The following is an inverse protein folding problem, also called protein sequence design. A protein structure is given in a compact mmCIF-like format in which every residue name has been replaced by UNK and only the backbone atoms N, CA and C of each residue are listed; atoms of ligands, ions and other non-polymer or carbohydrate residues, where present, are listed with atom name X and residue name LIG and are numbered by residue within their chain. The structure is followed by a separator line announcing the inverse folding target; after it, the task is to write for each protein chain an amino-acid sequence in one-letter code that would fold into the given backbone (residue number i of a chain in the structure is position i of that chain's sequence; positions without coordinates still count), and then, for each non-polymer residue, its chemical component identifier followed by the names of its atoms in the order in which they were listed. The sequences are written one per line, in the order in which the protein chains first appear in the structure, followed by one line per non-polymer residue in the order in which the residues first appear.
data_IF_845926175695
#
_entry.id   IF_845926175695
#
_cell.length_a   1.000
_cell.length_b   1.000
_cell.length_c   1.000
_cell.angle_alpha   90.00
_cell.angle_beta   90.00
_cell.angle_gamma   90.00
#
_symmetry.space_group_name_H-M   'P 1'
#
loop_
_entity.id
_entity.type
_entity.pdbx_description
1 polymer ?
#
# COMPACT_ATOMS: atom_id res chain seq x y z
N UNK A 1 23.33 3.69 -5.30
CA UNK A 1 22.57 5.06 -5.28
C UNK A 1 22.20 5.97 -5.92
N UNK A 2 22.84 7.11 -6.29
CA UNK A 2 22.71 8.09 -7.82
C UNK A 2 22.49 7.81 -8.96
N UNK A 3 22.95 6.72 -9.29
CA UNK A 3 22.83 6.21 -10.33
C UNK A 3 21.60 5.45 -10.67
N UNK A 4 21.26 4.71 -9.65
CA UNK A 4 19.82 4.38 -9.69
C UNK A 4 18.60 5.27 -9.58
N UNK A 5 18.81 5.95 -8.67
CA UNK A 5 17.64 7.69 -8.44
C UNK A 5 17.42 8.02 -9.78
N UNK A 6 18.46 7.95 -11.09
CA UNK A 6 18.51 9.17 -12.17
C UNK A 6 17.77 8.11 -13.20
N UNK A 7 18.05 6.97 -13.26
CA UNK A 7 17.32 5.60 -13.77
C UNK A 7 16.09 5.27 -13.58
N UNK A 8 15.22 5.36 -12.28
CA UNK A 8 13.92 5.41 -11.39
C UNK A 8 13.43 6.65 -11.84
N UNK A 9 13.93 7.76 -11.87
CA UNK A 9 13.82 9.33 -12.77
C UNK A 9 13.26 9.58 -14.04
N UNK A 10 14.11 8.84 -14.66
CA UNK A 10 13.95 8.57 -16.41
C UNK A 10 12.27 7.12 -16.64
N UNK A 11 12.62 6.21 -15.91
CA UNK A 11 10.99 5.70 -15.60
C UNK A 11 9.73 5.90 -15.05
N UNK A 12 10.55 6.21 -14.31
CA UNK A 12 8.84 7.26 -13.78
C UNK A 12 8.34 8.08 -14.49
N UNK A 13 9.26 9.12 -14.80
CA UNK A 13 8.77 10.47 -15.53
C UNK A 13 9.06 11.59 -14.72
N UNK A 14 9.49 11.67 -13.33
CA UNK A 14 9.54 12.18 -12.25
C UNK A 14 10.63 12.24 -11.62
N UNK A 15 10.78 13.42 -10.53
CA UNK A 15 12.15 13.21 -9.89
C UNK A 15 12.38 12.55 -8.78
N UNK A 16 13.79 11.71 -8.97
CA UNK A 16 13.98 10.91 -7.83
C UNK A 16 15.02 11.09 -7.13
N UNK A 17 15.38 11.67 -5.80
CA UNK A 17 16.25 11.62 -5.11
C UNK A 17 16.23 10.09 -4.40
N UNK A 18 17.97 9.58 -4.27
CA UNK A 18 17.62 8.29 -3.40
C UNK A 18 18.96 9.19 -2.81
N UNK A 19 18.30 9.43 -1.37
CA UNK A 19 19.08 9.19 0.09
C UNK A 19 19.31 7.92 0.60
N UNK A 20 20.47 8.27 1.48
CA UNK A 20 21.06 7.34 2.21
C UNK A 20 20.90 7.80 3.64
N UNK A 21 19.82 7.19 4.31
CA UNK A 21 19.86 7.15 5.58
C UNK A 21 19.51 5.48 6.68
N UNK A 22 20.39 6.09 7.63
CA UNK A 22 20.37 4.82 8.73
C UNK A 22 20.70 5.07 9.95
N UNK A 23 20.50 6.26 10.40
CA UNK A 23 20.15 6.61 12.11
C UNK A 23 18.45 6.94 11.75
N UNK A 24 18.56 6.90 13.10
CA UNK A 24 16.82 7.48 12.90
C UNK A 24 16.39 8.82 13.05
N UNK A 25 17.71 9.87 12.93
CA UNK A 25 17.72 11.00 12.66
C UNK A 25 17.94 11.52 11.75
N UNK A 26 18.52 10.50 10.91
CA UNK A 26 19.10 10.65 9.34
C UNK A 26 17.56 10.46 8.42
N UNK A 27 16.80 9.35 8.83
CA UNK A 27 15.66 9.19 8.54
C UNK A 27 14.49 10.04 8.55
N UNK A 28 14.56 10.91 10.09
CA UNK A 28 13.59 11.85 10.49
C UNK A 28 13.92 13.17 9.19
N UNK A 29 15.00 13.65 8.92
CA UNK A 29 15.97 14.43 8.11
C UNK A 29 15.12 14.47 7.02
N UNK A 30 14.79 13.03 6.24
CA UNK A 30 14.30 13.12 4.89
C UNK A 30 12.80 12.83 5.10
N UNK A 31 12.09 12.78 5.50
CA UNK A 31 10.49 12.16 5.80
C UNK A 31 10.07 13.44 6.10
N UNK A 32 10.62 14.42 7.37
CA UNK A 32 9.39 15.38 7.91
C UNK A 32 9.02 16.30 7.06
N UNK A 33 9.59 16.93 5.79
CA UNK A 33 8.80 17.46 5.07
C UNK A 33 7.62 16.51 3.90
N UNK A 34 7.57 15.14 3.98
CA UNK A 34 6.73 14.99 3.50
C UNK A 34 5.48 14.55 4.07
N UNK A 35 4.48 14.78 3.13
CA UNK A 35 3.27 14.23 3.47
C UNK A 35 2.55 13.16 3.32
N UNK A 36 3.37 12.22 2.54
CA UNK A 36 3.04 10.30 2.19
C UNK A 36 4.64 9.98 2.47
N UNK A 37 4.62 8.65 3.48
CA UNK A 37 5.74 8.26 4.08
C UNK A 37 5.40 6.48 3.48
N UNK A 38 5.84 6.14 2.73
CA UNK A 38 5.88 4.57 2.53
C UNK A 38 6.98 3.69 2.86
N UNK A 39 7.00 2.83 4.36
CA UNK A 39 7.70 1.47 4.38
C UNK A 39 7.55 0.56 3.83
N UNK A 40 8.74 0.62 2.61
CA UNK A 40 9.27 -1.10 1.56
C UNK A 40 9.73 -1.55 1.62
N UNK A 41 10.32 -2.10 2.98
CA UNK A 41 11.29 -2.42 3.23
C UNK A 41 11.15 -4.13 3.63
N UNK A 42 12.31 -4.76 4.13
CA UNK A 42 12.23 -6.48 4.25
C UNK A 42 11.16 -6.32 5.65
N UNK A 43 11.05 -7.58 5.76
CA UNK A 43 9.70 -7.93 6.41
C UNK A 43 10.08 -8.66 7.58
N UNK A 44 9.72 -8.16 8.57
CA UNK A 44 9.67 -7.83 9.94
C UNK A 44 11.13 -6.92 10.22
N UNK A 45 11.38 -6.13 9.75
CA UNK A 45 12.23 -5.44 9.91
C UNK A 45 11.34 -3.71 10.65
N UNK A 46 11.85 -2.83 11.56
CA UNK A 46 11.53 -1.45 11.77
C UNK A 46 12.26 -0.68 10.88
N UNK A 47 11.86 0.09 10.06
CA UNK A 47 12.27 1.33 9.50
C UNK A 47 12.52 2.36 9.97
N UNK A 48 11.35 2.30 10.78
CA UNK A 48 10.82 4.42 11.68
C UNK A 48 10.23 3.47 12.62
N UNK A 49 11.29 4.19 13.84
CA UNK A 49 11.00 3.84 15.34
C UNK A 49 9.78 4.80 15.93
N UNK A 50 9.70 4.50 16.85
CA UNK A 50 8.37 5.41 17.79
C UNK A 50 8.93 6.42 17.97
N UNK A 51 10.09 7.13 18.34
CA UNK A 51 10.78 8.71 18.82
C UNK A 51 10.91 9.12 16.99
N UNK A 52 10.83 8.83 16.25
CA UNK A 52 10.67 9.38 14.66
C UNK A 52 9.23 9.90 14.60
N UNK A 53 8.80 8.43 14.84
CA UNK A 53 7.48 8.82 14.36
C UNK A 53 6.86 10.15 15.55
N UNK A 54 7.24 10.53 16.48
CA UNK A 54 6.60 11.41 17.44
C UNK A 54 7.19 12.84 17.34
N UNK A 55 8.50 12.29 16.29
CA UNK A 55 9.01 13.99 15.83
C UNK A 55 8.16 14.51 14.82
N UNK A 56 7.09 13.99 14.09
CA UNK A 56 6.62 14.14 12.94
C UNK A 56 5.25 15.15 13.65
N UNK A 57 5.24 15.68 12.81
CA UNK A 57 4.09 17.36 12.77
C UNK A 57 3.51 17.47 11.93
N UNK A 58 1.87 17.91 11.42
CA UNK A 58 1.32 18.47 10.69
C UNK A 58 0.71 17.05 9.50
N UNK A 59 -0.11 16.96 8.60
CA UNK A 59 -0.89 16.48 7.97
C UNK A 59 -0.19 15.21 6.76
N UNK A 60 -0.22 14.19 7.84
CA UNK A 60 0.60 13.40 7.34
C UNK A 60 0.24 11.63 7.37
N UNK A 61 0.56 11.11 6.02
CA UNK A 61 -0.12 9.72 5.88
C UNK A 61 1.25 8.85 5.96
N UNK A 62 1.03 7.52 6.99
CA UNK A 62 2.40 6.40 7.09
C UNK A 62 1.79 5.29 6.21
N UNK A 63 2.16 4.98 5.25
CA UNK A 63 1.89 3.18 5.04
C UNK A 63 2.85 2.39 4.94
N UNK A 64 2.25 1.25 5.42
CA UNK A 64 3.58 0.11 5.71
C UNK A 64 3.30 -1.18 5.00
N UNK A 65 3.66 -1.84 3.97
CA UNK A 65 3.25 -2.84 3.98
C UNK A 65 3.59 -4.01 4.32
N UNK A 66 4.48 -4.16 5.27
CA UNK A 66 5.26 -4.90 6.09
C UNK A 66 4.28 -5.80 7.09
N UNK A 67 3.78 -7.23 6.68
CA UNK A 67 2.59 -7.47 7.56
C UNK A 67 3.23 -8.70 8.98
N UNK A 68 4.73 -8.33 8.91
CA UNK A 68 5.20 -9.22 9.89
C UNK A 68 6.05 -8.46 10.80
N UNK A 69 5.60 -8.83 12.38
CA UNK A 69 6.14 -7.99 13.05
C UNK A 69 7.82 -8.06 13.48
N UNK A 70 8.44 -7.16 13.56
CA UNK A 70 8.03 -5.72 14.32
C UNK A 70 7.08 -4.74 12.88
N UNK A 71 6.55 -4.20 13.05
CA UNK A 71 5.80 -3.62 11.65
C UNK A 71 7.34 -2.23 11.09
N UNK A 72 7.27 -2.26 10.02
CA UNK A 72 8.05 -1.21 9.46
C UNK A 72 8.28 -0.01 10.24
N UNK A 73 6.92 0.47 10.60
CA UNK A 73 6.58 2.04 11.15
C UNK A 73 6.04 1.62 12.30
N UNK A 74 6.53 1.83 13.36
CA UNK A 74 6.26 2.27 14.62
C UNK A 74 4.80 2.62 14.55
N UNK A 75 3.99 2.14 15.53
CA UNK A 75 2.88 2.57 15.61
C UNK A 75 1.35 2.27 14.41
N UNK A 76 2.27 1.82 13.47
CA UNK A 76 1.13 1.30 12.28
C UNK A 76 1.01 0.08 12.53
N UNK A 77 -0.49 0.00 12.47
CA UNK A 77 -1.03 -1.68 12.97
C UNK A 77 -1.33 -2.13 11.17
N UNK A 78 -1.11 -3.61 10.93
CA UNK A 78 -1.61 -4.40 10.02
C UNK A 78 -2.91 -3.79 9.48
N UNK A 79 -3.65 -3.95 10.25
CA UNK A 79 -5.55 -3.26 9.97
C UNK A 79 -5.83 -1.92 9.77
N UNK A 80 -4.47 -0.93 10.19
CA UNK A 80 -5.25 0.52 10.14
C UNK A 80 -5.05 1.15 8.61
N UNK A 81 -6.80 1.55 8.30
CA UNK A 81 -6.87 2.02 7.30
C UNK A 81 -7.59 3.60 7.10
N UNK A 82 -6.64 4.38 7.28
CA UNK A 82 -6.62 6.07 7.21
C UNK A 82 -6.74 6.32 8.82
N UNK A 83 -6.15 5.45 9.82
CA UNK A 83 -6.62 5.66 11.29
C UNK A 83 -5.47 6.55 11.63
N UNK A 84 -6.33 7.65 12.61
CA UNK A 84 -5.18 8.23 13.37
C UNK A 84 -4.18 7.81 14.13
N UNK A 85 -2.85 7.84 14.12
CA UNK A 85 -2.04 7.36 14.91
C UNK A 85 -1.59 8.60 15.94
N UNK A 86 -1.36 9.47 15.65
CA UNK A 86 -1.07 10.83 15.97
C UNK A 86 -1.63 12.40 15.48
N UNK A 87 -1.99 13.54 16.56
CA UNK A 87 -2.56 14.27 15.63
C UNK A 87 -1.96 15.04 14.37
N UNK A 88 -3.26 14.70 13.67
CA UNK A 88 -2.73 15.14 12.18
C UNK A 88 -1.78 13.89 11.04
N UNK A 89 -1.48 12.38 11.91
CA UNK A 89 -0.47 11.54 11.56
C UNK A 89 -1.71 10.57 11.35
N UNK A 90 -2.01 10.19 10.16
CA UNK A 90 -2.83 9.08 9.72
C UNK A 90 -1.56 7.32 9.39
N UNK A 91 -2.09 6.47 9.80
CA UNK A 91 -1.52 5.51 9.37
C UNK A 91 -2.68 3.98 8.39
N UNK A 92 -1.67 3.55 7.27
CA UNK A 92 -2.42 2.81 6.78
C UNK A 92 -1.29 0.92 6.77
N UNK A 93 -1.79 0.32 7.29
CA UNK A 93 -1.06 -0.82 7.52
C UNK A 93 -1.08 -1.65 6.37
N UNK A 94 -0.33 -2.84 6.26
CA UNK A 94 -0.35 -4.07 5.44
C UNK A 94 -1.22 -5.13 5.13
N UNK A 95 -2.59 -4.89 5.65
CA UNK A 95 -3.40 -5.82 5.83
C UNK A 95 -4.58 -5.01 5.05
N UNK A 96 -4.49 -3.76 5.09
CA UNK A 96 -5.74 -2.82 4.51
C UNK A 96 -4.82 -2.55 3.06
N UNK A 97 -3.52 -2.58 2.49
CA UNK A 97 -3.35 -2.36 1.58
C UNK A 97 -3.64 -3.78 0.92
N UNK A 98 -3.06 -4.73 1.55
CA UNK A 98 -3.08 -6.19 1.01
C UNK A 98 -4.94 -6.56 0.75
N UNK A 99 -5.53 -6.20 1.00
CA UNK A 99 -7.15 -6.36 0.59
C UNK A 99 -7.43 -5.49 -0.14
N UNK A 100 -7.05 -4.45 -1.03
CA UNK A 100 -7.20 -3.56 -1.92
C UNK A 100 -6.27 -4.35 -3.14
N UNK A 101 -5.12 -4.71 -2.85
CA UNK A 101 -4.11 -5.29 -3.98
C UNK A 101 -5.27 -6.66 -4.08
N UNK A 102 -5.50 -7.44 -2.88
CA UNK A 102 -5.76 -8.58 -3.58
C UNK A 102 -7.37 -8.29 -4.39
N UNK A 103 -7.97 -7.48 -4.27
CA UNK A 103 -8.82 -6.75 -4.35
C UNK A 103 -9.24 -7.13 -6.48
N UNK A 104 -8.03 -6.04 -6.44
CA UNK A 104 -7.33 -5.46 -7.76
C UNK A 104 -7.04 -6.58 -8.57
N UNK A 105 -6.26 -7.70 -8.22
CA UNK A 105 -5.71 -8.87 -8.25
C UNK A 105 -6.36 -10.12 -9.34
N UNK A 106 -7.36 -9.68 -8.19
CA UNK A 106 -8.82 -10.55 -8.74
C UNK A 106 -9.62 -10.19 -9.81
N UNK A 107 -10.20 -8.79 -9.80
CA UNK A 107 -10.71 -8.05 -10.18
C UNK A 107 -9.82 -8.49 -12.44
N UNK A 108 -8.52 -8.32 -12.21
CA UNK A 108 -7.99 -8.54 -13.39
C UNK A 108 -8.05 -9.49 -13.87
N UNK A 109 -8.26 -10.53 -13.01
CA UNK A 109 -7.86 -12.18 -13.57
C UNK A 109 -9.44 -12.43 -14.38
N UNK A 110 -10.32 -11.96 -13.65
CA UNK A 110 -11.75 -12.12 -14.05
C UNK A 110 -11.72 -11.77 -15.59
N UNK A 111 -11.18 -10.45 -15.70
CA UNK A 111 -11.65 -9.78 -16.75
C UNK A 111 -10.70 -10.47 -18.15
N UNK A 112 -9.27 -10.44 -17.53
CA UNK A 112 -8.26 -11.49 -18.44
C UNK A 112 -9.04 -12.89 -18.76
N UNK A 113 -9.47 -13.82 -18.33
CA UNK A 113 -10.28 -15.06 -18.50
C UNK A 113 -11.25 -14.58 -19.62
N UNK A 114 -12.02 -13.34 -19.75
CA UNK A 114 -12.75 -12.87 -20.11
C UNK A 114 -13.16 -12.05 -21.87
N UNK A 115 -11.34 -11.94 -21.25
CA UNK A 115 -10.92 -11.39 -22.88
C UNK A 115 -10.54 -12.29 -23.74
N UNK A 116 -10.67 -12.50 -24.75
CA UNK A 116 -9.96 -12.90 -25.90
C UNK A 116 -8.37 -12.69 -25.81
N UNK A 117 -8.28 -11.66 -25.62
CA UNK A 117 -6.34 -11.34 -25.90
C UNK A 117 -6.41 -9.25 -24.87
N UNK A 118 -4.95 -9.44 -24.40
CA UNK A 118 -4.76 -8.47 -23.44
C UNK A 118 -3.30 -8.25 -23.17
N UNK A 119 -3.23 -7.15 -22.52
CA UNK A 119 -1.90 -6.98 -21.58
C UNK A 119 -2.38 -5.98 -20.45
N UNK A 120 -1.97 -6.42 -19.43
CA UNK A 120 -2.23 -6.27 -18.19
C UNK A 120 -0.76 -5.67 -17.56
N UNK A 121 -0.72 -4.29 -17.91
CA UNK A 121 0.73 -3.69 -17.27
C UNK A 121 0.52 -2.94 -16.05
N UNK A 122 1.46 -2.24 -15.57
CA UNK A 122 1.17 -1.52 -14.64
C UNK A 122 0.08 -0.33 -14.67
N UNK A 123 -0.18 0.79 -15.96
CA UNK A 123 -0.97 1.82 -16.76
C UNK A 123 -1.96 0.79 -16.69
N UNK A 124 -2.34 -0.16 -17.20
CA UNK A 124 -3.70 -0.80 -17.55
C UNK A 124 -4.45 -1.01 -15.42
N UNK A 125 -3.29 -1.96 -15.10
CA UNK A 125 -4.28 -2.21 -13.64
C UNK A 125 -4.07 -1.03 -12.96
N UNK A 126 -3.37 0.13 -12.86
CA UNK A 126 -3.42 1.42 -12.41
C UNK A 126 -4.77 1.82 -12.49
N UNK A 127 -5.26 2.24 -13.71
CA UNK A 127 -6.35 2.39 -14.54
C UNK A 127 -7.67 1.75 -13.84
N UNK A 128 -7.53 0.24 -13.90
CA UNK A 128 -8.69 -0.23 -13.11
C UNK A 128 -8.89 -0.11 -11.68
N UNK A 129 -7.63 -0.24 -11.12
CA UNK A 129 -7.60 -0.16 -9.87
C UNK A 129 -8.42 1.38 -9.40
N UNK A 130 -7.94 2.65 -10.41
CA UNK A 130 -8.71 4.11 -9.76
C UNK A 130 -10.05 3.79 -10.23
N UNK A 131 -10.70 3.05 -11.34
CA UNK A 131 -12.06 2.91 -11.44
C UNK A 131 -12.77 1.97 -10.23
N UNK A 132 -12.28 1.03 -9.65
CA UNK A 132 -12.37 0.21 -8.72
C UNK A 132 -12.50 1.37 -7.02
N UNK A 133 -11.77 2.40 -7.46
CA UNK A 133 -11.56 3.67 -6.15
C UNK A 133 -12.91 4.45 -6.53
N UNK A 134 -12.82 4.86 -7.36
CA UNK A 134 -14.00 5.89 -7.62
C UNK A 134 -15.52 5.37 -8.11
N UNK A 135 -15.91 3.79 -8.22
CA UNK A 135 -16.94 3.43 -8.14
C UNK A 135 -17.77 3.15 -6.79
N UNK A 136 -18.87 3.65 -6.62
CA UNK A 136 -19.66 3.65 -5.62
C UNK A 136 -19.53 2.24 -4.99
N UNK A 137 -18.85 1.91 -3.31
CA UNK A 137 -18.62 0.72 -2.99
C UNK A 137 -20.22 -0.19 -3.34
N UNK A 138 -19.64 -1.13 -4.11
CA UNK A 138 -21.33 -1.99 -4.32
C UNK A 138 -21.18 -3.27 -3.49
N UNK A 139 -22.33 -3.17 -2.46
CA UNK A 139 -22.49 -4.31 -1.45
C UNK A 139 -21.76 -5.51 -1.56
N UNK A 140 -21.35 -6.09 -0.55
CA UNK A 140 -20.49 -7.30 -0.71
C UNK A 140 -21.99 -8.24 -1.15
N UNK A 141 -21.70 -9.06 -1.96
CA UNK A 141 -22.23 -10.07 -2.61
C UNK A 141 -22.21 -11.38 -1.43
N UNK A 142 -23.30 -11.49 -0.57
CA UNK A 142 -22.67 -12.46 0.59
C UNK A 142 -22.98 -13.75 -0.36
N UNK A 143 -21.87 -14.83 -0.72
CA UNK A 143 -21.86 -15.81 -1.11
C UNK A 143 -22.20 -16.63 -0.30
N UNK A 144 -23.55 -17.40 -0.52
CA UNK A 144 -24.09 -18.66 0.31
C UNK A 144 -23.37 -19.78 0.69
N UNK A 145 -22.89 -19.29 2.41
CA UNK A 145 -21.95 -20.71 2.79
C UNK A 145 -22.92 -22.23 3.01
N UNK A 146 -24.03 -22.32 1.82
CA UNK A 146 -24.06 -24.06 1.44
C UNK A 146 -24.78 -23.83 0.22
N UNK A 147 -24.36 -24.79 -0.69
CA UNK A 147 -25.19 -24.99 -2.03
C UNK A 147 -25.22 -26.17 -1.71
N UNK A 148 -26.89 -26.27 -1.70
CA UNK A 148 -27.53 -27.43 -1.30
C UNK A 148 -27.81 -28.09 -2.73
N UNK A 149 -26.96 -29.11 -3.15
CA UNK A 149 -27.27 -30.15 -4.48
C UNK A 149 -28.33 -31.20 -4.41
N UNK A 150 -30.01 -30.90 -4.15
CA UNK A 150 -30.81 -31.95 -4.75
C UNK A 150 -30.39 -33.02 -5.36
N UNK A 151 -29.70 -34.20 -5.36
CA UNK A 151 -29.56 -35.30 -6.58
C UNK A 151 -30.90 -35.75 -6.75
N UNK A 152 -31.91 -35.71 -7.59
CA UNK A 152 -33.00 -36.76 -7.87
C UNK A 152 -32.64 -38.18 -8.46
N UNK A 153 -33.44 -38.98 -7.99
CA UNK A 153 -32.84 -40.24 -7.87
C UNK A 153 -32.73 -40.91 -9.19
#
# INVERSE_FOLDING_TARGET
MKARGKELSEEAGAEIKAVKATTQDEIYEVVKDAQLILATGVAGVQLMAEETVKKLSGKKILADVNAVPPPGIAGVKPKHDMKEISPGVYGIGALAIGDLKYKIERHILVEAKKAKKGVYDLEKIFSEAKKMLEAPKVEEVKIPKVIEVAASS
#
